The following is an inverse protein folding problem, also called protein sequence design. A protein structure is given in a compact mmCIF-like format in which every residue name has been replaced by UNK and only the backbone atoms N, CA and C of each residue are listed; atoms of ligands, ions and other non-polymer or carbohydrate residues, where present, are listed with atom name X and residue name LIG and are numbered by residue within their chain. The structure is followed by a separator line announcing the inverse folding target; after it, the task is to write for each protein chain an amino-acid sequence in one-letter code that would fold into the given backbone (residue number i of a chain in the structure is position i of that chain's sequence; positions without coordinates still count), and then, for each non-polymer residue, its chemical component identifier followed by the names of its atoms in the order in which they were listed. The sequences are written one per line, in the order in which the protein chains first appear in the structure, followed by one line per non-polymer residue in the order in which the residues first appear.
data_IF_214336346160
#
_entry.id   IF_214336346160
#
_cell.length_a   1.000
_cell.length_b   1.000
_cell.length_c   1.000
_cell.angle_alpha   90.00
_cell.angle_beta   90.00
_cell.angle_gamma   90.00
#
_symmetry.space_group_name_H-M   'P 1'
#
loop_
_entity.id
_entity.type
_entity.pdbx_description
1 polymer ?
#
# COMPACT_ATOMS: atom_id res chain seq x y z
N UNK A 1 6.64 -12.23 -12.75
CA UNK A 1 6.21 -11.90 -11.64
C UNK A 1 4.86 -11.92 -11.63
N UNK A 2 4.37 -12.50 -10.83
CA UNK A 2 2.98 -12.36 -10.17
C UNK A 2 2.48 -11.20 -9.48
N UNK A 3 0.70 -10.53 -9.40
CA UNK A 3 0.76 -9.51 -9.06
C UNK A 3 1.14 -8.75 -7.90
N UNK A 4 1.33 -9.80 -7.15
CA UNK A 4 1.62 -9.45 -5.84
C UNK A 4 3.27 -9.75 -5.60
N UNK A 5 4.15 -10.01 -6.24
CA UNK A 5 5.62 -9.56 -6.27
C UNK A 5 5.84 -8.15 -7.22
N UNK A 6 4.87 -7.80 -7.83
CA UNK A 6 4.91 -6.68 -9.01
C UNK A 6 4.21 -5.02 -7.62
N UNK A 7 3.30 -5.69 -6.94
CA UNK A 7 2.89 -4.91 -5.88
C UNK A 7 3.74 -4.71 -4.82
N UNK A 8 4.86 -5.85 -4.06
CA UNK A 8 5.78 -5.49 -3.58
C UNK A 8 6.68 -4.75 -4.10
N UNK A 9 7.60 -5.28 -5.09
CA UNK A 9 8.36 -4.32 -5.58
C UNK A 9 7.84 -3.10 -6.10
N UNK A 10 7.08 -2.85 -6.38
CA UNK A 10 6.60 -1.23 -6.78
C UNK A 10 6.35 -0.38 -5.43
N UNK A 11 5.81 -0.85 -4.13
CA UNK A 11 5.92 -0.64 -2.77
C UNK A 11 7.24 -0.56 -2.41
N UNK A 12 8.33 -1.47 -2.50
CA UNK A 12 9.21 -0.85 -1.96
C UNK A 12 9.98 0.29 -2.79
N UNK A 13 9.90 0.44 -4.58
CA UNK A 13 10.68 1.41 -5.21
C UNK A 13 10.03 2.73 -4.36
N UNK A 14 8.80 3.16 -4.00
CA UNK A 14 8.04 4.32 -3.61
C UNK A 14 8.76 4.47 -2.02
N UNK A 15 9.27 3.53 -1.87
CA UNK A 15 9.66 3.76 0.00
C UNK A 15 10.86 4.43 0.00
N UNK A 16 11.87 4.14 -1.14
CA UNK A 16 12.82 4.91 -1.37
C UNK A 16 13.07 6.88 -1.78
N UNK A 17 14.47 7.32 -1.54
CA UNK A 17 13.82 8.70 -1.67
C UNK A 17 14.20 8.65 -3.57
N UNK A 18 13.38 9.42 -4.30
CA UNK A 18 13.46 10.17 -5.47
C UNK A 18 14.88 9.92 -6.00
N UNK A 19 14.92 9.02 -7.16
CA UNK A 19 15.86 9.41 -8.03
C UNK A 19 15.58 9.59 -9.45
N UNK A 20 15.61 10.76 -9.73
CA UNK A 20 15.40 11.29 -11.08
C UNK A 20 16.25 10.01 -12.46
N UNK A 21 17.55 10.06 -11.96
CA UNK A 21 18.27 9.05 -13.41
C UNK A 21 17.96 7.50 -13.12
N UNK A 22 17.70 7.16 -11.86
CA UNK A 22 17.64 5.68 -11.52
C UNK A 22 16.05 5.74 -11.88
N UNK A 23 15.21 6.28 -11.58
CA UNK A 23 13.94 5.76 -11.45
C UNK A 23 12.75 4.69 -12.79
N UNK A 24 13.04 5.52 -14.07
CA UNK A 24 12.77 4.67 -14.89
C UNK A 24 13.04 3.83 -15.39
N UNK A 25 14.07 3.24 -15.14
CA UNK A 25 15.04 1.61 -14.82
C UNK A 25 14.28 0.68 -13.68
N UNK A 26 14.18 1.18 -12.57
CA UNK A 26 13.51 0.51 -11.09
C UNK A 26 12.05 0.56 -11.39
N UNK A 27 11.77 1.14 -12.01
CA UNK A 27 9.91 1.62 -12.40
C UNK A 27 9.86 0.60 -13.21
N UNK A 28 10.57 0.09 -14.22
CA UNK A 28 10.46 -1.06 -15.26
C UNK A 28 10.98 -1.99 -14.95
N UNK A 29 12.19 -2.72 -14.00
CA UNK A 29 11.85 -3.51 -12.80
C UNK A 29 11.09 -4.07 -12.61
N UNK A 30 10.67 -2.96 -10.93
CA UNK A 30 9.39 -3.73 -10.66
C UNK A 30 8.44 -3.81 -11.51
N UNK A 31 7.79 -3.90 -12.85
CA UNK A 31 7.05 -4.64 -13.49
C UNK A 31 7.62 -5.57 -14.53
N UNK A 32 8.89 -5.74 -14.12
CA UNK A 32 9.65 -7.32 -14.27
C UNK A 32 10.43 -7.49 -15.53
N UNK A 33 10.67 -6.08 -16.12
CA UNK A 33 12.04 -6.05 -16.94
C UNK A 33 13.20 -6.34 -16.41
N UNK A 34 13.77 -7.49 -17.23
CA UNK A 34 15.32 -8.02 -17.25
C UNK A 34 16.00 -7.15 -17.23
N UNK A 35 17.10 -7.67 -16.55
CA UNK A 35 18.37 -6.43 -16.48
C UNK A 35 18.91 -6.19 -17.44
N UNK A 36 18.95 -7.20 -18.64
CA UNK A 36 19.26 -7.40 -19.78
C UNK A 36 18.56 -6.34 -20.47
N UNK A 37 17.37 -5.59 -20.53
CA UNK A 37 16.51 -5.11 -21.44
C UNK A 37 17.34 -3.89 -20.98
N UNK A 38 17.23 -3.55 -19.23
CA UNK A 38 17.68 -2.38 -18.47
C UNK A 38 19.13 -1.75 -19.06
N UNK A 39 19.73 -2.53 -19.28
CA UNK A 39 21.31 -2.05 -19.42
C UNK A 39 21.06 -1.46 -20.71
N UNK A 40 20.33 -2.39 -21.85
CA UNK A 40 20.35 -1.68 -23.12
C UNK A 40 19.26 -0.89 -23.46
N UNK A 41 18.60 -0.13 -22.89
CA UNK A 41 18.09 1.10 -22.86
C UNK A 41 18.56 2.54 -21.66
N UNK A 42 19.54 1.73 -20.59
CA UNK A 42 20.53 2.99 -19.95
C UNK A 42 21.17 2.99 -21.01
N UNK A 43 21.62 2.40 -21.56
CA UNK A 43 23.43 2.66 -22.67
C UNK A 43 22.63 3.03 -24.27
N UNK A 44 21.06 3.46 -24.18
CA UNK A 44 20.57 4.04 -25.29
C UNK A 44 20.52 3.03 -26.80
N UNK A 45 20.96 1.99 -26.47
CA UNK A 45 20.99 1.13 -27.61
C UNK A 45 19.12 0.63 -28.09
N UNK A 46 18.46 0.66 -27.26
CA UNK A 46 17.20 0.66 -27.54
C UNK A 46 16.40 1.65 -27.04
N UNK A 47 16.54 2.37 -26.22
CA UNK A 47 15.89 3.80 -25.79
C UNK A 47 15.98 4.53 -26.99
N UNK A 48 14.87 4.81 -27.80
CA UNK A 48 14.63 5.44 -29.08
C UNK A 48 13.39 6.81 -28.14
N UNK A 49 13.30 7.16 -27.10
CA UNK A 49 12.91 8.20 -26.58
C UNK A 49 13.59 9.55 -27.75
N UNK A 50 12.58 10.88 -28.09
CA UNK A 50 12.93 12.08 -28.52
C UNK A 50 12.61 12.63 -27.56
N UNK A 51 11.83 12.95 -26.07
CA UNK A 51 12.06 13.99 -24.83
C UNK A 51 13.24 13.72 -24.10
N UNK A 52 13.61 14.84 -23.59
CA UNK A 52 14.25 15.27 -22.89
C UNK A 52 14.44 14.25 -21.34
N UNK A 53 14.67 13.99 -20.77
CA UNK A 53 14.68 12.66 -19.30
C UNK A 53 13.90 11.81 -19.98
N UNK A 54 14.13 10.96 -21.42
CA UNK A 54 13.00 10.13 -21.74
C UNK A 54 13.51 9.09 -21.58
N UNK A 55 12.82 7.84 -21.46
CA UNK A 55 13.08 6.27 -21.82
C UNK A 55 11.92 5.77 -22.36
N UNK A 56 12.38 5.22 -23.36
CA UNK A 56 11.45 4.74 -24.46
C UNK A 56 11.52 3.24 -24.22
N UNK A 57 10.66 2.59 -23.83
CA UNK A 57 10.43 1.16 -24.14
C UNK A 57 9.69 0.80 -25.33
N UNK A 58 10.12 0.22 -26.72
CA UNK A 58 9.07 -0.32 -27.60
C UNK A 58 8.35 -1.23 -27.05
N UNK A 59 7.02 -0.97 -27.86
CA UNK A 59 5.60 -1.81 -27.06
C UNK A 59 5.20 -1.74 -25.69
N UNK A 60 5.53 -0.73 -25.33
CA UNK A 60 5.47 -1.03 -23.59
C UNK A 60 5.20 0.68 -23.20
N UNK A 61 6.13 1.81 -22.73
CA UNK A 61 5.89 2.78 -21.79
C UNK A 61 6.86 3.58 -22.74
N UNK A 62 6.57 4.49 -22.77
CA UNK A 62 7.38 6.29 -22.62
C UNK A 62 7.55 6.62 -21.53
N UNK A 63 8.38 7.18 -20.55
CA UNK A 63 8.79 7.77 -19.14
C UNK A 63 9.61 8.71 -19.57
N UNK A 64 8.78 9.84 -19.24
CA UNK A 64 9.86 11.23 -18.73
C UNK A 64 10.25 12.03 -17.34
N UNK A 65 10.76 11.95 -16.85
CA UNK A 65 11.42 12.76 -15.66
C UNK A 65 11.95 14.36 -16.17
N UNK A 66 10.87 15.04 -15.35
CA UNK A 66 11.33 16.46 -15.68
C UNK A 66 11.78 17.47 -14.18
N UNK A 67 11.82 17.97 -14.41
CA UNK A 67 11.84 19.21 -13.41
C UNK A 67 10.65 19.75 -12.66
N UNK A 68 10.55 20.00 -11.18
CA UNK A 68 9.75 20.28 -10.26
C UNK A 68 8.36 20.79 -10.91
N UNK A 69 7.40 21.09 -11.17
CA UNK A 69 6.55 21.79 -11.61
C UNK A 69 6.23 21.64 -12.59
N UNK A 70 6.95 20.65 -13.98
CA UNK A 70 6.52 20.77 -15.45
C UNK A 70 6.12 19.45 -15.71
N UNK A 71 5.66 18.59 -14.51
CA UNK A 71 4.46 17.15 -15.39
C UNK A 71 3.60 17.85 -16.36
N UNK A 72 2.95 18.59 -16.49
CA UNK A 72 1.72 19.15 -16.76
C UNK A 72 2.13 19.20 -18.66
N UNK A 73 3.29 20.16 -18.30
CA UNK A 73 4.08 20.96 -19.73
C UNK A 73 4.48 19.26 -19.87
N UNK A 74 5.15 18.22 -19.68
CA UNK A 74 5.91 17.24 -20.02
C UNK A 74 4.83 16.20 -20.65
N UNK A 75 3.72 15.97 -20.42
CA UNK A 75 2.45 14.86 -20.59
C UNK A 75 2.63 15.35 -22.33
N UNK A 76 2.11 16.57 -22.45
CA UNK A 76 1.46 16.75 -23.91
C UNK A 76 2.96 16.19 -24.61
N UNK A 77 3.85 17.08 -24.41
CA UNK A 77 5.30 16.26 -25.06
C UNK A 77 5.33 14.90 -25.66
N UNK A 78 5.15 14.30 -24.62
CA UNK A 78 4.90 12.70 -24.82
C UNK A 78 3.87 12.38 -25.15
N UNK A 79 2.74 12.88 -25.17
CA UNK A 79 1.84 12.30 -26.26
C UNK A 79 2.04 12.67 -27.78
N UNK A 80 1.93 13.79 -27.68
CA UNK A 80 2.56 13.97 -29.57
C UNK A 80 3.90 13.10 -29.89
N UNK A 81 4.79 12.93 -29.62
CA UNK A 81 6.19 12.69 -29.61
C UNK A 81 6.01 11.34 -30.97
N UNK A 82 6.64 11.55 -32.12
CA UNK A 82 6.87 10.71 -32.84
C UNK A 82 7.29 9.37 -32.76
N UNK A 83 8.41 9.19 -31.93
CA UNK A 83 8.94 8.01 -30.82
C UNK A 83 7.63 7.25 -30.73
N UNK A 84 6.91 8.00 -29.71
CA UNK A 84 5.46 7.40 -29.04
C UNK A 84 5.22 6.21 -30.15
N UNK A 85 4.32 6.97 -30.60
CA UNK A 85 3.69 6.01 -31.44
C UNK A 85 4.47 5.22 -32.37
N UNK A 86 5.37 5.57 -33.14
CA UNK A 86 6.20 4.92 -33.96
C UNK A 86 7.09 3.47 -33.27
N UNK A 87 7.28 3.34 -31.80
CA UNK A 87 7.32 2.02 -30.95
C UNK A 87 6.46 2.04 -30.29
N UNK A 88 4.98 2.19 -30.67
CA UNK A 88 4.08 1.70 -30.17
C UNK A 88 4.21 1.26 -28.66
N UNK A 89 4.21 2.50 -28.01
CA UNK A 89 4.02 2.85 -26.66
C UNK A 89 2.42 2.43 -26.19
N UNK A 90 2.42 2.01 -25.07
CA UNK A 90 0.86 1.49 -24.36
C UNK A 90 0.64 2.94 -23.58
N UNK A 91 1.97 2.81 -22.90
CA UNK A 91 1.79 3.90 -21.69
C UNK A 91 2.87 5.45 -21.87
N UNK A 92 2.01 6.45 -21.15
CA UNK A 92 3.22 7.53 -21.28
C UNK A 92 2.97 7.81 -19.31
N UNK A 93 4.05 8.29 -19.45
CA UNK A 93 4.30 8.40 -17.89
C UNK A 93 5.04 9.71 -17.56
N UNK A 94 4.97 11.09 -17.05
CA UNK A 94 5.73 11.91 -16.46
C UNK A 94 5.79 12.01 -15.48
N UNK A 95 6.95 12.35 -14.48
CA UNK A 95 6.69 12.89 -12.89
C UNK A 95 8.25 13.92 -12.39
N UNK A 96 8.04 14.76 -11.87
CA UNK A 96 9.17 15.71 -11.31
C UNK A 96 9.93 14.80 -9.96
N UNK A 97 8.99 13.78 -9.47
CA UNK A 97 9.25 13.66 -8.16
C UNK A 97 8.16 13.90 -6.63
N UNK A 98 7.80 14.77 -7.27
CA UNK A 98 6.11 15.20 -6.33
C UNK A 98 5.11 14.94 -7.05
N UNK A 99 4.85 14.71 -8.20
CA UNK A 99 3.55 14.67 -8.64
C UNK A 99 3.99 13.14 -10.18
N UNK A 100 3.02 12.71 -10.16
CA UNK A 100 3.07 11.33 -11.45
C UNK A 100 1.85 11.60 -12.23
N UNK A 101 1.73 11.94 -13.32
CA UNK A 101 0.59 11.59 -14.42
C UNK A 101 1.22 10.44 -15.25
N UNK A 102 0.45 10.14 -15.57
CA UNK A 102 0.33 9.10 -16.48
C UNK A 102 -1.36 8.28 -17.12
N UNK A 103 -0.77 8.44 -18.29
CA UNK A 103 -2.05 7.82 -19.05
C UNK A 103 -1.70 6.68 -20.49
N UNK A 104 -2.85 5.74 -19.77
CA UNK A 104 -2.87 4.14 -21.13
C UNK A 104 -3.82 4.74 -22.45
N UNK A 105 -2.40 4.55 -23.31
CA UNK A 105 -3.27 4.87 -24.87
C UNK A 105 -3.67 3.71 -25.43
N UNK A 106 -3.66 2.64 -24.85
CA UNK A 106 -4.71 1.66 -25.31
C UNK A 106 -6.05 1.46 -24.74
N UNK A 107 -6.86 2.31 -24.28
CA UNK A 107 -8.42 2.24 -23.75
C UNK A 107 -8.49 3.74 -23.55
N UNK A 108 -9.09 5.05 -24.35
CA UNK A 108 -9.12 5.54 -24.24
C UNK A 108 -10.50 6.59 -23.27
N UNK A 109 -11.35 5.28 -22.84
CA UNK A 109 -12.44 5.15 -21.62
C UNK A 109 -11.29 5.10 -19.84
N UNK A 110 -10.24 5.10 -19.97
CA UNK A 110 -9.49 4.94 -18.96
C UNK A 110 -9.26 5.96 -18.77
N UNK A 111 -9.54 7.09 -17.72
CA UNK A 111 -8.92 8.19 -17.46
C UNK A 111 -7.28 8.06 -16.95
N UNK A 112 -6.61 9.54 -17.08
CA UNK A 112 -5.76 9.46 -16.86
C UNK A 112 -5.30 9.35 -15.22
N UNK A 113 -3.86 8.68 -15.12
CA UNK A 113 -3.68 8.58 -13.61
C UNK A 113 -3.12 9.76 -13.38
N UNK A 114 -3.72 10.72 -11.80
CA UNK A 114 -2.92 11.72 -11.48
C UNK A 114 -2.56 11.57 -10.24
N UNK A 115 -1.42 11.52 -9.27
CA UNK A 115 -2.02 11.68 -8.33
C UNK A 115 -0.36 12.19 -7.26
N UNK A 116 0.13 12.16 -6.03
CA UNK A 116 1.36 12.92 -5.58
C UNK A 116 2.35 11.34 -5.82
N UNK A 117 3.62 11.38 -6.25
CA UNK A 117 4.27 10.74 -6.38
C UNK A 117 4.29 9.23 -5.06
N UNK A 118 4.25 10.03 -3.62
CA UNK A 118 3.80 8.90 -2.46
C UNK A 118 3.06 7.84 -2.63
N UNK A 119 2.24 8.21 -3.70
CA UNK A 119 0.23 7.45 -3.88
C UNK A 119 0.87 6.31 -4.96
N UNK A 120 1.52 6.58 -5.88
CA UNK A 120 1.59 5.76 -7.02
C UNK A 120 1.64 4.25 -6.79
N UNK A 121 2.24 3.64 -5.31
CA UNK A 121 1.99 2.49 -5.18
C UNK A 121 0.87 1.71 -4.88
N UNK A 122 -0.01 2.99 -4.81
CA UNK A 122 -1.97 2.58 -4.41
C UNK A 122 -2.38 2.38 -5.69
N UNK A 123 -1.68 2.94 -6.93
CA UNK A 123 -2.36 2.74 -8.38
C UNK A 123 -1.64 1.89 -8.68
N UNK A 124 -0.80 0.68 -8.44
CA UNK A 124 0.28 0.18 -9.07
C UNK A 124 -0.65 -1.30 -10.28
N UNK A 125 -2.17 -1.49 -9.60
CA UNK A 125 -3.06 -2.09 -10.75
C UNK A 125 -2.68 -1.31 -12.27
N UNK A 126 -2.80 -0.30 -11.99
CA UNK A 126 -2.69 0.64 -13.23
C UNK A 126 -1.73 0.37 -14.72
N UNK A 127 -0.31 -0.19 -14.22
CA UNK A 127 0.42 -0.55 -15.07
C UNK A 127 0.83 -2.05 -15.08
N UNK A 128 -0.19 -3.38 -14.43
CA UNK A 128 0.09 -4.14 -14.65
C UNK A 128 0.02 -4.50 -16.18
N UNK A 129 -0.36 -4.42 -17.35
CA UNK A 129 -0.15 -4.86 -18.28
C UNK A 129 1.35 -4.34 -19.30
N UNK A 130 1.98 -3.85 -18.31
CA UNK A 130 3.51 -3.96 -18.26
C UNK A 130 4.64 -5.18 -17.90
N UNK A 131 4.06 -5.86 -17.34
CA UNK A 131 4.00 -7.08 -16.78
C UNK A 131 3.24 -8.32 -17.71
N UNK A 132 2.76 -7.93 -18.48
CA UNK A 132 1.94 -8.30 -19.48
C UNK A 132 0.67 -9.56 -18.98
N UNK A 133 0.13 -8.97 -17.38
CA UNK A 133 -1.28 -9.41 -16.88
C UNK A 133 -2.45 -8.59 -17.69
N UNK A 134 -2.99 -8.99 -18.77
CA UNK A 134 -4.05 -8.39 -19.00
C UNK A 134 -5.06 -8.57 -17.77
N UNK A 135 -5.39 -7.28 -17.59
CA UNK A 135 -6.46 -7.11 -16.10
C UNK A 135 -7.80 -6.95 -17.22
N UNK A 136 -8.77 -8.09 -16.03
CA UNK A 136 -10.17 -7.74 -16.33
C UNK A 136 -10.33 -6.95 -15.18
N UNK A 137 -11.30 -5.73 -14.94
CA UNK A 137 -11.09 -4.84 -14.22
C UNK A 137 -11.74 -4.66 -12.78
N UNK A 138 -12.42 -6.00 -12.35
CA UNK A 138 -12.02 -6.32 -11.06
C UNK A 138 -10.78 -6.41 -10.78
N UNK A 139 -9.75 -7.13 -11.46
CA UNK A 139 -8.06 -7.15 -10.66
C UNK A 139 -7.17 -6.10 -10.59
N UNK A 140 -8.11 -4.60 -11.57
CA UNK A 140 -7.36 -3.82 -10.92
C UNK A 140 -7.92 -2.82 -9.65
N UNK A 141 -9.39 -2.88 -9.77
CA UNK A 141 -10.21 -2.72 -8.37
C UNK A 141 -9.76 -3.58 -7.31
N UNK A 142 -9.41 -4.99 -7.35
CA UNK A 142 -8.53 -5.80 -6.17
C UNK A 142 -7.38 -5.14 -5.72
N UNK A 143 -6.59 -4.31 -6.22
CA UNK A 143 -5.29 -4.23 -6.26
C UNK A 143 -5.37 -3.38 -5.11
N UNK A 144 -6.06 -2.83 -4.38
CA UNK A 144 -5.92 -2.52 -2.83
C UNK A 144 -5.83 -3.86 -1.93
N UNK A 145 -6.78 -4.43 -2.11
CA UNK A 145 -7.15 -5.93 -1.57
C UNK A 145 -5.65 -6.77 -1.67
N UNK A 146 -4.92 -6.70 -2.78
CA UNK A 146 -3.73 -7.33 -3.03
C UNK A 146 -2.55 -6.86 -1.61
N UNK A 147 -2.26 -5.77 -2.42
CA UNK A 147 -1.78 -4.76 -1.70
C UNK A 147 -1.90 -4.47 0.34
N UNK A 148 -3.48 -4.57 0.72
CA UNK A 148 -3.38 -4.86 1.90
C UNK A 148 -3.25 -6.66 2.37
N UNK A 149 -3.36 -7.08 1.40
CA UNK A 149 -2.98 -8.96 2.16
C UNK A 149 -1.43 -9.19 2.34
N UNK A 150 -1.07 -8.39 1.11
CA UNK A 150 0.63 -8.12 0.92
C UNK A 150 1.30 -7.80 2.18
N UNK A 151 0.76 -6.71 2.74
CA UNK A 151 1.08 -5.81 4.02
C UNK A 151 0.89 -6.58 5.03
N UNK A 152 -0.05 -7.26 5.12
CA UNK A 152 -0.79 -8.10 6.29
C UNK A 152 0.18 -9.38 6.42
N UNK A 153 0.27 -10.04 5.15
CA UNK A 153 1.28 -11.31 5.85
C UNK A 153 2.87 -10.73 6.17
N UNK A 154 3.31 -9.72 5.68
CA UNK A 154 4.51 -9.31 6.15
C UNK A 154 4.74 -9.09 7.71
N UNK A 155 3.32 -8.66 8.48
CA UNK A 155 3.00 -8.45 9.85
C UNK A 155 2.81 -9.73 10.39
N UNK A 156 1.84 -10.55 9.78
CA UNK A 156 1.90 -12.24 10.34
C UNK A 156 3.00 -12.66 10.64
N UNK A 157 4.12 -12.59 9.53
CA UNK A 157 5.32 -13.10 9.33
C UNK A 157 6.31 -12.67 10.41
N UNK A 158 6.31 -11.43 10.85
CA UNK A 158 7.21 -10.56 11.93
C UNK A 158 6.46 -10.99 12.92
N UNK A 159 5.32 -10.93 13.53
CA UNK A 159 4.90 -11.50 14.23
C UNK A 159 4.82 -12.62 14.97
N UNK A 160 4.96 -13.38 14.40
CA UNK A 160 5.42 -15.24 14.31
C UNK A 160 6.76 -15.03 15.02
N UNK A 161 7.28 -14.45 14.45
CA UNK A 161 8.76 -14.37 14.59
C UNK A 161 9.52 -13.97 15.99
N UNK A 162 8.91 -12.65 16.11
CA UNK A 162 8.49 -12.56 17.79
C UNK A 162 7.97 -13.47 18.59
N UNK A 163 7.01 -13.66 18.37
CA UNK A 163 5.88 -15.12 18.96
C UNK A 163 6.27 -16.47 18.72
N UNK A 164 7.06 -16.97 18.34
CA UNK A 164 7.17 -18.55 17.86
C UNK A 164 5.46 -19.22 18.34
N UNK A 165 5.35 -19.25 19.71
CA UNK A 165 3.90 -20.06 19.89
C UNK A 165 2.45 -19.76 19.43
N UNK A 166 2.89 -18.09 18.96
CA UNK A 166 1.48 -18.36 18.21
C UNK A 166 1.13 -18.69 16.82
N UNK A 167 2.15 -19.44 16.23
CA UNK A 167 1.99 -20.32 15.07
C UNK A 167 1.67 -21.73 15.52
N UNK A 168 1.54 -22.31 16.72
CA UNK A 168 0.85 -23.35 17.21
C UNK A 168 -0.26 -23.76 16.47
N UNK A 169 -1.02 -24.67 16.55
CA UNK A 169 -2.28 -25.23 16.42
C UNK A 169 -3.72 -24.34 17.26
N UNK A 170 -2.96 -24.69 18.67
CA UNK A 170 -3.35 -24.21 19.37
C UNK A 170 -3.88 -22.65 19.71
N UNK A 171 -3.08 -21.92 19.01
CA UNK A 171 -2.76 -20.48 19.41
C UNK A 171 -3.42 -20.03 18.02
N UNK A 172 -3.44 -20.45 16.53
CA UNK A 172 -3.58 -20.00 15.38
C UNK A 172 -4.74 -19.28 14.98
N UNK A 173 -5.84 -19.80 16.03
CA UNK A 173 -7.31 -19.10 16.14
C UNK A 173 -7.51 -17.91 17.35
N UNK A 174 -6.38 -17.43 17.87
CA UNK A 174 -5.81 -16.37 18.68
C UNK A 174 -5.59 -15.25 17.67
N UNK A 175 -4.65 -15.67 16.41
CA UNK A 175 -3.60 -14.64 15.89
C UNK A 175 -4.38 -14.34 14.86
N UNK A 176 -5.41 -15.43 14.32
CA UNK A 176 -6.86 -14.67 13.24
C UNK A 176 -7.55 -14.02 14.10
N UNK A 177 -8.07 -13.75 15.33
CA UNK A 177 -9.21 -13.05 15.95
C UNK A 177 -8.54 -11.86 16.14
N UNK A 178 -7.01 -11.29 16.31
CA UNK A 178 -6.38 -10.73 16.89
C UNK A 178 -6.09 -9.82 14.90
N UNK A 179 -6.25 -10.64 14.10
CA UNK A 179 -5.89 -9.61 12.83
C UNK A 179 -7.55 -9.19 12.46
N UNK A 180 -8.42 -10.01 12.25
CA UNK A 180 -9.77 -9.79 12.36
C UNK A 180 -9.89 -8.19 13.03
N UNK A 181 -9.41 -8.21 14.41
CA UNK A 181 -9.76 -7.21 15.10
C UNK A 181 -8.75 -6.18 14.28
N UNK A 182 -7.46 -5.98 13.78
CA UNK A 182 -6.87 -5.03 13.66
C UNK A 182 -7.53 -4.79 12.19
N UNK A 183 -7.22 -5.39 11.06
CA UNK A 183 -8.83 -5.27 10.06
C UNK A 183 -10.09 -4.45 10.12
N UNK A 184 -10.62 -4.73 11.23
CA UNK A 184 -12.07 -4.32 11.78
C UNK A 184 -11.96 -2.69 12.62
N UNK A 185 -10.41 -2.64 12.91
CA UNK A 185 -10.38 -1.35 13.57
C UNK A 185 -9.78 -0.13 12.49
N UNK A 186 -8.68 -0.80 11.36
CA UNK A 186 -8.54 -0.25 10.32
C UNK A 186 -9.89 0.49 9.36
N UNK A 187 -10.83 -0.39 9.44
CA UNK A 187 -12.19 -0.21 8.57
C UNK A 187 -12.75 0.89 9.20
N UNK A 188 -13.21 0.76 10.92
CA UNK A 188 -13.49 1.47 11.17
C UNK A 188 -13.27 3.12 11.41
N UNK A 189 -12.02 3.08 11.34
CA UNK A 189 -11.43 4.69 11.64
C UNK A 189 -11.42 5.24 10.22
N UNK A 190 -11.44 4.76 9.35
CA UNK A 190 -11.70 5.09 7.78
C UNK A 190 -13.12 5.67 7.70
N UNK A 191 -14.23 4.09 8.20
CA UNK A 191 -15.69 4.58 8.00
C UNK A 191 -16.69 5.39 8.96
N UNK A 192 -15.89 6.22 9.79
CA UNK A 192 -16.47 7.39 10.75
C UNK A 192 -16.71 5.97 12.04
N UNK A 193 -16.86 4.80 12.04
CA UNK A 193 -17.57 4.19 12.84
C UNK A 193 -16.30 4.65 14.38
N UNK A 194 -15.41 5.12 13.99
CA UNK A 194 -14.44 5.44 15.36
C UNK A 194 -15.00 7.13 14.88
N UNK A 195 -14.33 8.05 16.15
CA UNK A 195 -14.80 9.01 16.00
C UNK A 195 -13.14 9.96 15.44
N UNK A 196 -13.43 10.64 14.04
CA UNK A 196 -12.52 11.16 13.24
C UNK A 196 -11.84 9.72 12.64
N UNK A 197 -11.29 10.41 11.30
CA UNK A 197 -10.06 9.95 10.76
C UNK A 197 -8.94 8.79 11.62
N UNK A 198 -8.50 8.01 11.38
CA UNK A 198 -7.15 7.03 11.65
C UNK A 198 -6.66 7.05 13.59
N UNK A 199 -8.03 7.11 14.39
CA UNK A 199 -7.85 7.13 15.23
C UNK A 199 -7.19 6.05 16.01
N UNK A 200 -7.18 4.84 15.94
CA UNK A 200 -6.64 3.58 15.65
C UNK A 200 -5.07 3.91 15.75
N UNK A 201 -5.00 3.50 14.24
CA UNK A 201 -3.74 3.55 14.14
C UNK A 201 -2.57 5.05 15.10
N UNK A 202 -3.24 6.16 14.95
CA UNK A 202 -2.69 7.60 15.47
C UNK A 202 -2.81 7.06 16.80
N UNK A 203 -3.32 6.29 17.80
CA UNK A 203 -3.00 6.24 19.38
C UNK A 203 -2.34 5.28 19.00
N UNK A 204 -1.92 4.40 18.28
CA UNK A 204 -0.61 3.24 18.70
C UNK A 204 0.60 4.35 18.02
N UNK A 205 0.49 4.50 17.02
CA UNK A 205 1.27 5.63 16.61
C UNK A 205 2.04 6.29 18.12
N UNK A 206 0.97 7.27 18.77
CA UNK A 206 1.63 7.71 19.26
C UNK A 206 2.06 7.58 20.62
N UNK A 207 1.13 6.85 20.73
CA UNK A 207 1.43 6.39 22.72
C UNK A 207 2.17 5.49 22.70
N UNK A 208 2.70 4.23 22.23
CA UNK A 208 3.63 3.00 22.07
C UNK A 208 4.92 3.43 21.40
N UNK A 209 6.26 2.88 21.93
CA UNK A 209 7.66 3.36 21.75
C UNK A 209 7.90 2.69 20.01
N UNK A 210 8.74 3.72 19.47
CA UNK A 210 9.91 3.27 19.13
C UNK A 210 10.08 2.08 18.75
N UNK A 211 10.33 1.24 20.12
CA UNK A 211 11.02 0.11 19.92
C UNK A 211 10.29 -0.74 19.49
N UNK A 212 8.71 -0.56 19.78
CA UNK A 212 7.56 -1.76 19.66
C UNK A 212 7.35 -2.42 21.14
N UNK A 213 8.56 -2.34 22.13
CA UNK A 213 8.38 -3.04 23.22
C UNK A 213 7.25 -3.36 23.40
N UNK A 214 6.01 -1.90 23.98
CA UNK A 214 4.68 -1.78 24.54
C UNK A 214 3.89 -1.54 23.37
N UNK A 215 4.03 -1.94 22.50
CA UNK A 215 2.77 -1.98 21.51
C UNK A 215 1.36 -2.79 21.90
N UNK A 216 1.72 -4.11 22.19
CA UNK A 216 0.79 -5.33 22.86
C UNK A 216 -0.07 -4.40 24.03
N UNK A 217 0.48 -3.97 24.96
CA UNK A 217 -0.03 -3.21 25.95
C UNK A 217 -1.18 -2.28 25.53
N UNK A 218 -0.56 -1.69 24.73
CA UNK A 218 -1.25 -0.19 23.64
C UNK A 218 -2.48 -0.93 23.49
N UNK A 219 -2.19 -1.68 22.02
CA UNK A 219 -3.49 -2.44 21.62
C UNK A 219 -4.35 -3.19 22.52
N UNK A 220 -3.72 -3.86 23.25
CA UNK A 220 -4.68 -4.44 24.81
C UNK A 220 -5.60 -3.70 25.37
N UNK A 221 -5.66 -2.76 25.88
CA UNK A 221 -6.06 -1.39 26.61
C UNK A 221 -7.28 -1.17 25.97
N UNK A 222 -6.54 -0.69 24.05
CA UNK A 222 -7.91 -0.26 23.83
C UNK A 222 -8.85 -1.39 22.68
N UNK A 223 -8.55 -2.60 23.07
CA UNK A 223 -9.55 -3.70 22.51
C UNK A 223 -10.03 -3.58 24.14
N UNK A 224 -9.72 -3.75 25.33
CA UNK A 224 -9.97 -3.70 26.10
C UNK A 224 -11.25 -2.66 26.66
N UNK A 225 -10.69 -1.17 26.09
CA UNK A 225 -11.85 -0.31 25.88
C UNK A 225 -13.12 -1.10 25.38
N UNK A 226 -12.96 -1.20 23.81
CA UNK A 226 -14.05 -1.23 22.86
C UNK A 226 -14.72 -2.64 23.30
N UNK A 227 -14.23 -3.77 24.27
CA UNK A 227 -15.13 -4.47 25.00
C UNK A 227 -16.16 -4.12 25.78
N UNK A 228 -15.85 -2.98 26.63
CA UNK A 228 -16.23 -2.26 27.75
C UNK A 228 -17.44 -1.25 27.46
N UNK A 229 -18.73 -1.54 27.93
CA UNK A 229 -20.06 -0.54 27.57
C UNK A 229 -19.78 0.58 28.31
N UNK A 230 -19.75 1.88 27.68
CA UNK A 230 -19.27 2.81 28.23
C UNK A 230 -19.90 3.43 29.73
N UNK A 231 -21.09 3.08 30.17
CA UNK A 231 -21.56 2.95 31.59
C UNK A 231 -20.73 2.36 32.47
N UNK A 232 -20.15 0.96 32.40
CA UNK A 232 -19.46 0.26 32.77
C UNK A 232 -17.57 1.03 33.55
N UNK A 233 -17.44 1.94 32.34
CA UNK A 233 -16.00 2.32 32.18
C UNK A 233 -15.36 3.10 33.76
N UNK A 234 -16.03 3.44 34.15
CA UNK A 234 -16.27 4.35 35.32
C UNK A 234 -15.80 3.45 36.18
N UNK A 235 -14.35 3.82 37.05
CA UNK A 235 -13.49 3.60 38.07
C UNK A 235 -12.59 2.17 37.96
N UNK A 236 -12.99 1.67 36.58
CA UNK A 236 -12.25 0.47 35.44
C UNK A 236 -10.77 1.08 34.93
N UNK A 237 -9.85 2.38 35.38
CA UNK A 237 -9.04 3.19 35.56
C UNK A 237 -8.46 2.52 33.84
N UNK A 238 -9.27 3.32 33.06
CA UNK A 238 -8.92 3.72 31.27
C UNK A 238 -8.12 4.45 31.42
N UNK A 239 -7.35 4.57 30.55
CA UNK A 239 -6.51 5.45 30.04
C UNK A 239 -6.94 6.55 29.13
N UNK A 240 -6.82 8.07 29.05
CA UNK A 240 -7.84 8.95 28.34
C UNK A 240 -7.26 8.84 27.05
N UNK A 241 -6.57 8.03 26.26
CA UNK A 241 -6.25 7.81 25.41
C UNK A 241 -7.15 6.50 24.48
N UNK A 242 -7.65 5.78 25.25
CA UNK A 242 -8.53 4.51 24.99
C UNK A 242 -9.71 4.78 25.03
N UNK A 243 -10.32 5.92 26.17
CA UNK A 243 -11.50 5.81 26.50
C UNK A 243 -11.98 6.93 25.67
N UNK A 244 -11.61 7.21 24.49
CA UNK A 244 -12.70 7.80 23.34
C UNK A 244 -13.12 6.95 22.44
N UNK A 245 -12.40 5.59 22.33
CA UNK A 245 -13.26 4.70 21.37
C UNK A 245 -14.22 4.03 21.73
N UNK A 246 -15.54 3.75 20.41
CA UNK A 246 -16.53 3.70 21.15
C UNK A 246 -16.69 2.28 21.79
N UNK A 247 -18.00 1.67 22.13
CA UNK A 247 -17.96 0.23 22.69
C UNK A 247 -18.99 -0.39 21.05
N UNK A 248 -17.97 -1.73 20.84
CA UNK A 248 -18.63 -2.43 19.65
C UNK A 248 -18.53 -4.02 20.13
N UNK A 249 -20.26 -4.00 20.30
CA UNK A 249 -20.87 -5.24 20.13
C UNK A 249 -20.81 -6.21 19.24
N UNK A 250 -20.87 -6.75 19.77
CA UNK A 250 -20.66 -8.24 18.62
C UNK A 250 -20.12 -9.30 18.31
N UNK A 251 -19.46 -9.67 19.71
CA UNK A 251 -18.39 -10.81 19.78
C UNK A 251 -17.17 -11.01 19.52
N UNK A 252 -16.65 -9.80 18.42
CA UNK A 252 -15.54 -9.65 17.42
C UNK A 252 -14.27 -9.23 19.05
N UNK A 253 -14.57 -8.87 20.04
CA UNK A 253 -14.10 -8.15 21.43
C UNK A 253 -14.55 -9.51 22.10
N UNK A 254 -15.20 -10.10 22.79
CA UNK A 254 -15.98 -10.59 23.42
C UNK A 254 -14.96 -11.77 24.16
N UNK A 255 -14.12 -12.45 23.66
CA UNK A 255 -13.18 -13.59 23.84
C UNK A 255 -11.59 -13.25 24.14
N UNK A 256 -10.81 -13.96 23.92
CA UNK A 256 -9.30 -13.62 24.33
C UNK A 256 -8.83 -12.49 23.80
N UNK A 257 -8.71 -11.68 24.41
CA UNK A 257 -8.21 -10.59 24.16
C UNK A 257 -6.78 -10.37 23.80
N UNK A 258 -5.72 -11.27 23.86
CA UNK A 258 -4.17 -11.54 23.75
C UNK A 258 -3.80 -10.87 22.78
N UNK A 259 -3.41 -10.01 22.68
CA UNK A 259 -2.30 -9.56 21.68
C UNK A 259 -0.47 -10.14 21.92
N UNK A 260 -0.09 -10.50 20.51
CA UNK A 260 1.26 -10.79 20.32
C UNK A 260 2.26 -9.64 20.32
N UNK A 261 3.59 -9.96 21.06
CA UNK A 261 4.48 -8.85 21.06
C UNK A 261 4.81 -8.46 19.91
N UNK A 262 5.40 -7.08 19.41
CA UNK A 262 5.78 -6.17 18.49
C UNK A 262 7.35 -6.17 18.76
N UNK A 263 8.02 -6.37 17.26
CA UNK A 263 8.85 -5.40 17.41
C UNK A 263 9.04 -4.26 16.31
N UNK A 264 10.00 -3.57 16.65
CA UNK A 264 10.31 -2.45 15.98
C UNK A 264 9.60 -2.56 14.28
N UNK A 265 9.98 -3.67 13.72
CA UNK A 265 9.79 -3.71 12.98
C UNK A 265 7.71 -4.15 11.95
N UNK A 266 7.29 -5.18 12.97
CA UNK A 266 6.09 -5.46 13.36
C UNK A 266 5.09 -4.20 13.56
N UNK A 267 5.66 -2.92 14.49
CA UNK A 267 5.18 -1.95 14.77
C UNK A 267 4.70 -1.15 13.84
N UNK A 268 6.51 -0.58 12.52
CA UNK A 268 6.30 -0.21 11.42
C UNK A 268 5.04 -0.39 10.57
N UNK A 269 5.32 -1.67 10.34
CA UNK A 269 4.20 -2.72 9.22
C UNK A 269 2.72 -2.30 9.60
N UNK A 270 2.58 -2.12 11.02
CA UNK A 270 1.27 -2.58 11.44
C UNK A 270 0.77 -0.36 10.78
N UNK A 271 1.93 0.29 11.70
CA UNK A 271 1.43 1.68 11.25
C UNK A 271 1.07 2.02 9.95
N UNK A 272 2.05 1.17 8.80
CA UNK A 272 2.16 1.67 7.48
C UNK A 272 0.61 0.90 6.96
N UNK A 273 0.23 -0.18 7.79
CA UNK A 273 -0.76 -0.54 6.85
C UNK A 273 -2.36 0.21 7.62
N UNK A 274 -2.52 0.80 8.59
CA UNK A 274 -3.25 1.48 9.10
C UNK A 274 -3.49 2.78 8.40
N UNK A 275 -2.33 3.28 7.71
CA UNK A 275 -2.31 4.49 6.76
C UNK A 275 -2.86 3.92 5.03
N UNK A 276 -3.53 2.71 5.05
CA UNK A 276 -3.94 2.54 3.74
C UNK A 276 -5.49 2.99 3.77
N UNK A 277 -6.27 3.10 2.70
CA UNK A 277 -7.44 3.47 2.48
C UNK A 277 -8.51 2.37 2.88
N UNK A 278 -8.54 2.15 4.12
CA UNK A 278 -9.36 0.92 3.87
C UNK A 278 -10.80 1.91 3.44
N UNK A 279 -11.52 1.97 3.13
CA UNK A 279 -12.57 2.57 2.39
C UNK A 279 -12.68 1.83 0.85
N UNK A 280 -11.34 1.31 0.46
CA UNK A 280 -11.40 0.86 -0.87
C UNK A 280 -11.38 -1.04 -0.31
N UNK A 281 -11.03 -1.40 0.66
CA UNK A 281 -11.54 -2.82 0.80
C UNK A 281 -12.57 -3.75 -0.27
N UNK A 282 -12.48 -4.45 -0.46
CA UNK A 282 -13.90 -5.73 -0.75
C UNK A 282 -14.41 -6.43 0.28
N UNK A 283 -15.70 -5.97 0.66
CA UNK A 283 -15.84 -6.74 1.79
C UNK A 283 -16.13 -8.18 1.58
N UNK A 284 -15.95 -8.55 0.41
CA UNK A 284 -16.18 -10.00 0.40
C UNK A 284 -14.44 -10.58 1.45
N UNK A 285 -13.55 -9.81 1.45
CA UNK A 285 -12.30 -10.17 2.02
C UNK A 285 -12.25 -10.79 3.56
N UNK A 286 -13.68 -10.04 3.83
CA UNK A 286 -13.99 -10.11 5.31
C UNK A 286 -14.44 -11.83 5.59
N UNK A 287 -15.41 -12.14 4.67
CA UNK A 287 -15.95 -13.72 4.50
C UNK A 287 -15.05 -15.20 4.41
N UNK A 288 -13.63 -14.61 3.87
CA UNK A 288 -12.86 -15.36 3.34
C UNK A 288 -11.30 -15.49 4.44
N UNK A 289 -11.62 -14.97 5.84
CA UNK A 289 -10.27 -14.74 6.88
C UNK A 289 -11.47 -15.87 7.89
#
# INVERSE_FOLDING_TARGET
MNAVEIEQAVSDLFEQPFDPEEFPYQFLEAFGNKSTTIKKLRKGTTNKSDVAGGVLQRNNIHIAVCDPGMVDATMPALRESPATTSQKAKFILATDGQALHAENLLDDAEPPLICEYAKVSDHFGYFLELAGITTVKQIRENAFDIKATSRLNKLYIELLRENPDWGTPERREDLNHFFARLIFCFFAEDTNIFHGDGLFTATIEQMSESSGADTHEIISELFRSMNTPLKEREGQGFRPWAGQFPYVNGGLFSDNLDVPRFSKLARSYMIHIGHLDWKQINPDIFGSM
#
